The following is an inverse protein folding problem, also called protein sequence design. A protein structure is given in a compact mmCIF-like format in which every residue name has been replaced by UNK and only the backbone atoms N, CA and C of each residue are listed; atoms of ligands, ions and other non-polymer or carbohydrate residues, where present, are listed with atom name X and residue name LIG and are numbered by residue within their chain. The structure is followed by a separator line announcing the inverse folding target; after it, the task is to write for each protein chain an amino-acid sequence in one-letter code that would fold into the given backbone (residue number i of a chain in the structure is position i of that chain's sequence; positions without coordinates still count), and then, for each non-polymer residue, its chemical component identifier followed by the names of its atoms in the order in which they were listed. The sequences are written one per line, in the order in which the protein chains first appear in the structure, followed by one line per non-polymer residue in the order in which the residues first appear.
data_IF_192386030925
#
_entry.id   IF_192386030925
#
_cell.length_a   1.000
_cell.length_b   1.000
_cell.length_c   1.000
_cell.angle_alpha   90.00
_cell.angle_beta   90.00
_cell.angle_gamma   90.00
#
_symmetry.space_group_name_H-M   'P 1'
#
loop_
_entity.id
_entity.type
_entity.pdbx_description
1 polymer ?
#
# COMPACT_ATOMS: atom_id res chain seq x y z
N UNK A 1 -41.74 -3.01 0.11
CA UNK A 1 -40.42 -3.16 -0.36
C UNK A 1 -39.74 -3.24 -1.66
N UNK A 2 -38.85 -2.33 -2.35
CA UNK A 2 -39.37 -2.45 -3.98
C UNK A 2 -37.74 -2.29 -3.88
N UNK A 3 -37.28 -3.02 -4.54
CA UNK A 3 -35.57 -3.28 -5.19
C UNK A 3 -35.38 -3.35 -6.20
N UNK A 4 -34.75 -2.00 -6.56
CA UNK A 4 -34.49 -1.96 -7.62
C UNK A 4 -33.03 -1.81 -8.22
N UNK A 5 -32.87 -3.08 -9.53
CA UNK A 5 -31.87 -4.04 -9.31
C UNK A 5 -31.62 -3.06 -11.08
N UNK A 6 -30.22 -3.11 -11.41
CA UNK A 6 -29.64 -2.63 -12.57
C UNK A 6 -28.69 -3.08 -12.94
N UNK A 7 -28.11 -4.51 -13.71
CA UNK A 7 -27.42 -4.64 -14.17
C UNK A 7 -25.99 -4.02 -14.85
N UNK A 8 -24.84 -3.85 -15.08
CA UNK A 8 -24.11 -5.37 -15.58
C UNK A 8 -22.98 -5.68 -15.34
N UNK A 9 -22.06 -5.83 -14.31
CA UNK A 9 -20.95 -6.74 -14.31
C UNK A 9 -20.12 -5.69 -13.50
N UNK A 10 -18.75 -5.72 -13.06
CA UNK A 10 -18.28 -6.85 -11.72
C UNK A 10 -18.90 -5.72 -10.56
N UNK A 11 -19.46 -6.70 -9.85
CA UNK A 11 -19.93 -6.80 -8.33
C UNK A 11 -19.94 -4.70 -7.68
N UNK A 12 -20.31 -3.85 -8.31
CA UNK A 12 -20.74 -2.00 -7.98
C UNK A 12 -22.46 -2.39 -8.10
N UNK A 13 -22.75 -3.23 -6.98
CA UNK A 13 -24.21 -2.74 -6.28
C UNK A 13 -24.22 -1.55 -5.57
N UNK A 14 -24.27 -0.57 -5.47
CA UNK A 14 -24.49 0.59 -4.72
C UNK A 14 -26.57 0.26 -4.39
N UNK A 15 -26.52 -1.01 -3.30
CA UNK A 15 -27.98 -1.10 -2.72
C UNK A 15 -28.56 0.63 -1.74
N UNK A 16 -29.22 1.06 -2.25
CA UNK A 16 -30.06 2.38 -1.49
C UNK A 16 -31.55 1.70 -0.61
N UNK A 17 -30.98 1.54 0.47
CA UNK A 17 -32.46 0.73 1.52
C UNK A 17 -33.27 2.67 1.85
N UNK A 18 -34.23 2.47 1.87
CA UNK A 18 -35.34 3.31 2.66
C UNK A 18 -35.75 2.53 3.48
N UNK A 19 -35.43 2.63 5.00
CA UNK A 19 -36.21 2.65 6.44
C UNK A 19 -36.21 4.43 7.31
N UNK A 20 -37.43 4.42 6.95
CA UNK A 20 -38.01 5.29 8.21
C UNK A 20 -36.54 6.72 8.44
N UNK A 21 -36.65 7.79 7.25
CA UNK A 21 -36.67 9.05 6.94
C UNK A 21 -35.04 9.37 6.91
N UNK A 22 -34.18 8.37 7.04
CA UNK A 22 -32.50 8.40 7.15
C UNK A 22 -31.46 8.03 6.09
N UNK A 23 -31.26 8.89 5.20
CA UNK A 23 -30.51 8.35 4.21
C UNK A 23 -29.08 8.20 4.55
N UNK A 24 -28.91 6.79 5.17
CA UNK A 24 -27.93 6.12 5.70
C UNK A 24 -27.17 5.66 4.29
N UNK A 25 -26.26 6.18 3.75
CA UNK A 25 -25.11 6.28 2.11
C UNK A 25 -24.30 5.19 2.95
N UNK A 26 -24.93 3.97 2.74
CA UNK A 26 -24.03 3.01 2.67
C UNK A 26 -23.28 2.60 2.18
N UNK A 27 -21.93 2.72 2.03
CA UNK A 27 -20.84 2.61 1.11
C UNK A 27 -20.35 1.20 0.92
N UNK A 28 -20.73 0.61 -0.06
CA UNK A 28 -20.60 -1.09 -0.32
C UNK A 28 -19.08 -0.94 -1.09
N UNK A 29 -18.44 -1.56 -0.27
CA UNK A 29 -16.51 -1.59 -0.21
C UNK A 29 -17.01 -2.98 -1.21
N UNK A 30 -15.75 -2.83 -2.44
CA UNK A 30 -15.69 -3.99 -3.46
C UNK A 30 -14.88 -5.01 -3.00
N UNK A 31 -15.65 -6.27 -3.10
CA UNK A 31 -14.99 -7.49 -2.21
C UNK A 31 -14.39 -8.36 -4.21
N UNK A 32 -13.65 -8.95 -3.61
CA UNK A 32 -13.01 -9.77 -4.71
C UNK A 32 -13.07 -10.84 -4.45
N UNK A 33 -13.39 -11.89 -5.79
CA UNK A 33 -13.08 -13.70 -5.54
C UNK A 33 -11.47 -13.56 -6.15
N UNK A 34 -11.17 -14.62 -5.42
CA UNK A 34 -10.11 -15.81 -6.01
C UNK A 34 -9.84 -15.22 -7.17
N UNK A 35 -10.46 -15.54 -8.06
CA UNK A 35 -10.45 -15.12 -9.59
C UNK A 35 -10.20 -13.76 -10.05
N UNK A 36 -10.86 -12.94 -9.72
CA UNK A 36 -10.27 -11.03 -9.20
C UNK A 36 -8.92 -10.73 -8.99
N UNK A 37 -8.68 -11.90 -7.79
CA UNK A 37 -7.20 -11.80 -7.35
C UNK A 37 -6.33 -12.49 -8.57
N UNK A 38 -6.40 -13.40 -8.67
CA UNK A 38 -5.41 -14.04 -10.26
C UNK A 38 -5.80 -12.95 -11.18
N UNK A 39 -6.22 -12.71 -11.34
CA UNK A 39 -6.42 -11.43 -12.57
C UNK A 39 -5.47 -10.57 -12.31
N UNK A 40 -5.98 -9.62 -11.00
CA UNK A 40 -5.42 -8.39 -10.73
C UNK A 40 -3.49 -8.67 -10.18
N UNK A 41 -3.71 -10.07 -9.36
CA UNK A 41 -2.36 -9.68 -9.16
C UNK A 41 -1.22 -10.64 -10.06
N UNK A 42 -1.47 -11.01 -11.28
CA UNK A 42 -0.92 -11.67 -12.15
C UNK A 42 -0.49 -12.55 -11.68
N UNK A 43 -1.26 -13.66 -11.04
CA UNK A 43 -0.59 -14.78 -10.03
C UNK A 43 -2.10 -16.07 -10.10
N UNK A 44 -1.52 -17.08 -10.66
CA UNK A 44 -2.07 -18.51 -11.02
C UNK A 44 -2.96 -18.38 -9.55
N UNK A 45 -4.15 -19.53 -9.44
CA UNK A 45 -4.86 -19.80 -8.50
C UNK A 45 -4.33 -20.33 -7.16
N UNK A 46 -2.89 -21.56 -7.51
CA UNK A 46 -2.10 -22.00 -6.71
C UNK A 46 -0.98 -21.52 -5.96
N UNK A 47 -1.14 -20.29 -6.54
CA UNK A 47 -0.11 -19.30 -5.72
C UNK A 47 -0.83 -18.19 -4.82
N UNK A 48 -2.00 -17.82 -5.47
CA UNK A 48 -2.87 -17.33 -4.44
C UNK A 48 -3.27 -18.19 -3.03
N UNK A 49 -3.58 -19.91 -3.29
CA UNK A 49 -3.84 -20.37 -2.11
C UNK A 49 -2.62 -20.48 -0.96
N UNK A 50 -1.12 -20.47 -1.86
CA UNK A 50 -0.06 -20.28 -0.98
C UNK A 50 -0.12 -19.51 -0.63
N UNK A 51 -0.70 -18.36 -1.01
CA UNK A 51 -0.23 -17.09 -0.15
C UNK A 51 -1.74 -17.02 0.76
N UNK A 52 -2.67 -17.64 0.65
CA UNK A 52 -3.50 -17.80 1.95
C UNK A 52 -2.74 -18.40 2.87
N UNK A 53 -2.48 -20.19 2.85
CA UNK A 53 -2.00 -21.02 3.43
C UNK A 53 -0.43 -20.30 4.51
N UNK A 54 -0.07 -19.50 4.20
CA UNK A 54 1.28 -18.84 4.72
C UNK A 54 0.68 -17.78 5.01
N UNK A 55 -0.68 -17.72 5.35
CA UNK A 55 -0.84 -15.84 5.59
C UNK A 55 -0.77 -14.75 5.37
N UNK A 56 -0.32 -14.42 3.87
CA UNK A 56 0.36 -13.41 3.13
C UNK A 56 -0.96 -12.90 2.60
N UNK A 57 -2.08 -13.43 2.25
CA UNK A 57 -3.35 -12.95 2.01
C UNK A 57 -4.21 -13.73 2.54
N UNK A 58 -5.36 -12.51 3.80
CA UNK A 58 -5.98 -13.24 4.21
C UNK A 58 -7.30 -13.10 3.57
N UNK A 59 -7.89 -13.62 3.93
CA UNK A 59 -9.61 -13.65 2.77
C UNK A 59 -10.47 -13.01 3.93
N UNK A 60 -11.64 -11.81 3.68
CA UNK A 60 -12.33 -11.50 4.91
C UNK A 60 -13.50 -12.28 5.15
N UNK A 61 -14.04 -13.13 3.79
CA UNK A 61 -15.00 -14.29 4.70
C UNK A 61 -15.07 -15.09 3.48
N UNK A 62 -15.81 -16.39 3.44
CA UNK A 62 -16.04 -17.05 2.74
C UNK A 62 -17.67 -17.33 2.73
N UNK A 63 -18.40 -16.94 1.35
CA UNK A 63 -19.93 -17.21 1.25
C UNK A 63 -19.84 -18.43 -0.63
N UNK A 64 -20.72 -19.38 -0.16
CA UNK A 64 -20.72 -20.51 -1.30
C UNK A 64 -19.58 -20.87 -1.82
N UNK A 65 -18.75 -20.85 -0.41
CA UNK A 65 -17.44 -21.90 -1.08
C UNK A 65 -16.30 -20.71 -1.93
N UNK A 66 -16.74 -19.78 -1.90
CA UNK A 66 -16.17 -18.82 -2.41
C UNK A 66 -15.43 -17.74 -0.92
N UNK A 67 -14.10 -17.59 -1.88
CA UNK A 67 -13.10 -16.88 -0.69
C UNK A 67 -13.25 -15.45 -1.38
N UNK A 68 -13.48 -14.73 -0.10
CA UNK A 68 -13.49 -13.16 -0.71
C UNK A 68 -12.64 -12.57 0.25
N UNK A 69 -11.92 -11.26 -0.77
CA UNK A 69 -10.87 -10.45 -0.07
C UNK A 69 -11.70 -8.69 -0.35
N UNK A 70 -10.97 -8.01 1.13
CA UNK A 70 -11.57 -6.78 0.89
C UNK A 70 -10.41 -5.90 -0.20
N UNK A 71 -10.35 -5.06 -0.96
CA UNK A 71 -10.12 -4.02 -1.58
C UNK A 71 -8.58 -3.76 -0.84
N UNK A 72 -8.79 -3.40 0.44
CA UNK A 72 -7.44 -3.14 1.49
C UNK A 72 -6.89 -4.16 1.21
N UNK A 73 -7.35 -5.61 1.57
CA UNK A 73 -6.51 -6.11 1.85
C UNK A 73 -5.39 -6.56 0.68
N UNK A 74 -6.36 -6.78 -0.66
CA UNK A 74 -5.11 -7.07 -2.15
C UNK A 74 -4.53 -5.75 -1.98
N UNK A 75 -5.13 -4.61 -1.61
CA UNK A 75 -4.03 -3.45 -1.88
C UNK A 75 -2.15 -3.54 -0.61
N UNK A 76 -2.69 -4.48 0.29
CA UNK A 76 -1.94 -4.44 0.86
C UNK A 76 -0.69 -5.21 0.85
N UNK A 77 -1.09 -6.15 0.12
CA UNK A 77 -0.67 -7.58 -0.80
C UNK A 77 0.12 -7.37 -1.55
N UNK A 78 -0.28 -6.53 -2.20
CA UNK A 78 0.08 -6.02 -4.13
C UNK A 78 1.21 -5.14 -3.47
N UNK A 79 1.24 -4.63 -2.86
CA UNK A 79 2.27 -3.53 -2.21
C UNK A 79 3.82 -3.99 -1.32
N UNK A 80 3.29 -5.10 -0.97
CA UNK A 80 4.36 -6.17 -0.55
C UNK A 80 4.82 -6.21 1.04
N UNK A 81 4.84 -7.22 1.76
CA UNK A 81 5.45 -7.52 2.98
C UNK A 81 6.82 -6.91 3.35
N UNK A 82 6.77 -6.46 4.39
CA UNK A 82 8.29 -6.02 5.07
C UNK A 82 9.08 -6.58 5.20
N UNK A 83 10.61 -6.87 5.34
CA UNK A 83 11.42 -7.65 6.16
C UNK A 83 11.39 -7.83 7.16
N UNK A 84 11.16 -8.77 8.21
CA UNK A 84 11.45 -8.75 9.39
C UNK A 84 12.74 -8.19 10.04
N UNK A 85 13.90 -8.26 9.26
CA UNK A 85 14.87 -8.13 10.20
C UNK A 85 14.87 -6.41 10.02
N UNK A 86 13.86 -5.42 9.25
CA UNK A 86 13.76 -4.04 9.39
C UNK A 86 13.37 -3.51 10.85
N UNK A 87 12.70 -4.76 12.13
CA UNK A 87 12.13 -4.52 12.85
C UNK A 87 12.36 -3.52 13.68
N UNK A 88 13.71 -3.19 14.05
CA UNK A 88 14.64 -2.21 14.70
C UNK A 88 14.35 -0.76 14.53
N UNK A 89 14.23 -0.74 13.26
CA UNK A 89 13.62 0.45 12.45
C UNK A 89 12.49 1.18 13.00
N UNK A 90 11.45 0.50 13.37
CA UNK A 90 10.35 0.69 13.45
C UNK A 90 10.08 0.20 15.27
N UNK A 91 10.53 1.01 16.26
CA UNK A 91 10.04 0.55 17.48
C UNK A 91 8.70 1.06 17.83
N UNK A 92 8.19 1.74 17.02
CA UNK A 92 6.75 2.74 17.59
C UNK A 92 5.41 1.89 16.54
N UNK A 93 6.02 1.31 15.88
CA UNK A 93 4.71 1.00 14.75
C UNK A 93 4.66 -0.96 14.36
N UNK A 94 4.17 -1.60 14.20
CA UNK A 94 3.64 -2.76 14.30
C UNK A 94 4.24 -3.61 12.27
N UNK A 95 5.20 -4.28 12.18
CA UNK A 95 5.65 -4.57 11.09
C UNK A 95 4.65 -5.05 10.08
N UNK A 96 3.79 -5.78 10.54
CA UNK A 96 3.06 -6.76 10.12
C UNK A 96 1.69 -5.52 9.37
N UNK A 97 1.64 -4.26 10.15
CA UNK A 97 0.44 -3.71 9.25
C UNK A 97 1.12 -2.46 8.31
N UNK A 98 2.44 -2.64 8.18
CA UNK A 98 3.23 -1.94 7.16
C UNK A 98 3.07 -2.49 5.79
N UNK A 99 2.87 -1.64 5.05
CA UNK A 99 2.71 -2.02 3.49
C UNK A 99 4.12 -1.53 2.49
N UNK A 100 5.00 -1.95 2.33
CA UNK A 100 6.12 -0.94 1.81
C UNK A 100 5.62 0.02 0.94
N UNK A 101 4.16 -0.14 -0.07
CA UNK A 101 3.36 1.04 -1.46
C UNK A 101 3.09 1.86 -0.23
N UNK A 102 1.63 1.48 0.73
CA UNK A 102 1.04 2.24 1.04
C UNK A 102 1.66 3.18 2.08
N UNK A 103 2.85 2.67 2.86
CA UNK A 103 3.62 3.72 3.87
C UNK A 103 5.15 3.51 3.58
N UNK A 104 5.38 4.40 1.81
CA UNK A 104 6.42 4.40 1.70
C UNK A 104 7.04 5.79 2.47
N UNK A 105 6.66 6.97 2.52
CA UNK A 105 7.21 7.86 3.28
C UNK A 105 8.00 7.46 4.80
N UNK A 106 6.78 6.54 5.46
CA UNK A 106 6.96 6.50 6.75
C UNK A 106 8.30 5.40 6.81
N UNK A 107 8.46 4.68 6.09
CA UNK A 107 9.55 3.96 5.58
C UNK A 107 10.47 4.14 5.24
N UNK A 108 10.47 5.37 4.22
CA UNK A 108 11.70 6.33 3.64
C UNK A 108 11.82 6.92 4.60
N UNK A 109 11.31 7.90 5.78
CA UNK A 109 11.84 8.81 6.62
C UNK A 109 12.43 7.72 7.70
N UNK A 110 12.18 6.51 8.04
CA UNK A 110 13.10 5.86 9.23
C UNK A 110 14.30 4.98 8.57
N UNK A 111 14.24 4.72 7.21
CA UNK A 111 15.70 4.08 6.62
C UNK A 111 16.29 5.26 6.09
N UNK A 112 16.05 6.30 6.20
CA UNK A 112 17.02 7.02 5.86
C UNK A 112 17.79 8.25 7.14
N UNK A 113 17.35 8.22 8.22
CA UNK A 113 17.63 8.55 9.75
C UNK A 113 18.08 7.80 10.13
N UNK A 114 17.90 6.37 10.39
CA UNK A 114 17.98 5.15 11.25
C UNK A 114 18.93 4.10 10.52
N UNK A 115 18.34 4.04 9.03
CA UNK A 115 18.58 2.51 8.72
C UNK A 115 20.37 2.68 8.74
N UNK A 116 20.91 1.32 8.52
CA UNK A 116 21.75 0.81 8.21
C UNK A 116 22.28 0.78 6.73
N UNK A 117 23.28 0.56 6.27
CA UNK A 117 23.92 0.15 5.16
C UNK A 117 23.11 -1.13 4.01
N UNK A 118 22.27 -2.04 5.09
CA UNK A 118 21.66 -3.27 4.72
C UNK A 118 20.19 -2.60 4.33
N UNK A 119 19.90 -1.84 5.45
CA UNK A 119 18.40 -0.85 5.27
C UNK A 119 18.18 -0.11 4.44
N UNK A 120 19.49 0.64 4.07
CA UNK A 120 19.66 1.11 2.55
C UNK A 120 19.55 0.49 1.44
N UNK A 121 20.50 -0.23 1.55
CA UNK A 121 20.02 -1.57 0.08
C UNK A 121 19.11 -1.97 -0.10
N UNK A 122 18.49 -2.27 0.53
CA UNK A 122 16.56 -2.46 0.68
C UNK A 122 16.39 -1.87 0.03
N UNK A 123 16.02 -0.55 0.49
CA UNK A 123 15.36 0.73 0.35
C UNK A 123 15.67 0.72 -1.37
N UNK A 124 16.87 0.80 -1.77
CA UNK A 124 17.28 1.45 -3.30
C UNK A 124 16.39 0.31 -3.95
N UNK A 125 16.23 -0.85 -3.74
CA UNK A 125 16.30 -1.92 -4.07
C UNK A 125 14.75 -2.24 -4.79
N UNK A 126 13.86 -1.41 -3.46
CA UNK A 126 12.58 -2.35 -3.29
C UNK A 126 11.55 -1.20 -4.46
N UNK A 127 12.54 0.47 -3.74
CA UNK A 127 11.51 1.68 -4.37
C UNK A 127 12.30 2.34 -5.79
N UNK A 128 11.73 2.40 -6.97
CA UNK A 128 11.69 2.84 -7.78
C UNK A 128 12.42 4.68 -7.31
N UNK A 129 13.55 4.96 -8.43
CA UNK A 129 14.17 6.01 -7.60
C UNK A 129 13.36 7.53 -8.04
N UNK A 130 12.44 7.53 -8.45
CA UNK A 130 11.22 8.75 -8.60
C UNK A 130 10.50 8.44 -7.34
N UNK A 131 10.13 7.66 -6.43
CA UNK A 131 9.73 7.56 -5.24
C UNK A 131 10.30 8.32 -4.36
N UNK A 132 11.65 8.21 -4.14
CA UNK A 132 12.32 8.03 -3.46
C UNK A 132 12.83 9.63 -3.46
N UNK A 133 12.76 10.21 -4.62
CA UNK A 133 12.61 11.81 -4.79
C UNK A 133 11.84 12.46 -4.29
N UNK A 134 10.41 12.03 -5.05
CA UNK A 134 9.08 12.63 -4.39
C UNK A 134 9.10 12.59 -3.20
N UNK A 135 9.44 11.52 -2.32
CA UNK A 135 9.55 11.81 -0.92
C UNK A 135 10.57 12.58 -0.11
N UNK A 136 11.77 12.88 -1.18
CA UNK A 136 12.78 14.05 -0.40
C UNK A 136 12.35 15.26 -0.95
N UNK A 137 11.75 15.43 -1.82
CA UNK A 137 11.30 16.73 -2.21
C UNK A 137 10.06 17.38 -1.80
N UNK A 138 9.00 16.17 -1.23
CA UNK A 138 7.93 16.76 -0.74
C UNK A 138 7.71 16.25 0.66
N UNK A 139 7.88 15.44 1.27
CA UNK A 139 7.61 15.12 2.78
C UNK A 139 8.78 14.60 3.44
N UNK A 140 10.35 14.43 2.82
CA UNK A 140 11.42 14.37 3.65
C UNK A 140 12.02 15.42 4.25
N UNK A 141 11.51 16.65 3.67
CA UNK A 141 11.89 17.70 4.61
C UNK A 141 11.73 18.42 5.84
N UNK A 142 9.96 17.89 6.14
CA UNK A 142 9.45 17.81 7.27
C UNK A 142 9.78 16.75 8.50
N UNK A 143 10.09 15.34 7.66
CA UNK A 143 9.65 14.63 8.63
C UNK A 143 11.94 13.86 8.91
N UNK A 144 12.82 14.46 8.08
CA UNK A 144 14.23 13.75 8.46
C UNK A 144 14.50 15.20 9.04
N UNK A 145 15.74 15.14 10.04
CA UNK A 145 16.67 16.19 10.40
C UNK A 145 17.37 16.55 9.03
N UNK A 146 16.94 18.11 9.69
CA UNK A 146 18.17 19.20 8.06
C UNK A 146 19.49 18.58 7.38
N UNK A 147 20.13 18.25 8.74
CA UNK A 147 21.16 17.38 8.74
C UNK A 147 21.27 15.92 7.68
N UNK A 148 20.39 14.87 7.81
CA UNK A 148 20.07 14.06 7.16
C UNK A 148 19.75 14.33 5.69
N UNK A 149 18.37 15.31 5.77
CA UNK A 149 17.77 15.86 4.33
C UNK A 149 18.91 15.92 3.38
N UNK A 150 19.79 17.21 3.80
CA UNK A 150 20.46 17.53 3.06
C UNK A 150 21.79 16.54 2.85
N UNK A 151 21.87 15.46 3.32
CA UNK A 151 22.75 14.62 3.08
C UNK A 151 22.62 13.57 1.93
N UNK A 152 20.97 13.28 1.87
CA UNK A 152 20.31 12.22 1.20
C UNK A 152 19.94 13.13 -0.16
N UNK A 153 19.58 14.70 -0.17
CA UNK A 153 19.37 15.43 -0.84
C UNK A 153 20.70 15.56 -2.13
N UNK A 154 21.46 15.84 -1.86
CA UNK A 154 23.25 15.59 -2.27
C UNK A 154 23.65 14.53 -2.80
N UNK A 155 23.47 13.37 -1.71
CA UNK A 155 23.48 12.01 -2.60
C UNK A 155 23.02 11.26 -3.54
N UNK A 156 21.54 11.76 -3.90
CA UNK A 156 20.46 11.12 -4.82
C UNK A 156 19.91 11.82 -5.87
N UNK A 157 20.82 12.92 -6.38
CA UNK A 157 21.52 14.01 -7.37
C UNK A 157 20.06 15.11 -7.23
N UNK A 158 19.71 15.72 -6.62
CA UNK A 158 18.85 16.93 -6.11
C UNK A 158 19.61 18.00 -6.50
N UNK A 159 20.62 17.96 -6.86
CA UNK A 159 22.16 18.73 -7.45
C UNK A 159 21.09 18.94 -9.06
N UNK A 160 20.69 18.19 -9.47
CA UNK A 160 20.25 18.58 -11.19
C UNK A 160 18.92 19.44 -11.34
N UNK A 161 18.54 19.76 -10.17
CA UNK A 161 17.04 20.56 -10.44
C UNK A 161 17.24 22.17 -10.18
N UNK A 162 18.30 22.57 -9.12
CA UNK A 162 18.73 23.92 -8.63
C UNK A 162 18.99 24.79 -9.79
N UNK A 163 19.58 24.39 -10.35
CA UNK A 163 20.40 25.65 -11.78
C UNK A 163 19.59 25.70 -12.68
N UNK A 164 18.06 25.86 -13.08
CA UNK A 164 17.44 26.12 -13.50
C UNK A 164 16.39 27.35 -13.43
N UNK A 165 16.23 27.96 -12.02
CA UNK A 165 15.53 29.17 -12.12
C UNK A 165 16.69 30.19 -11.33
N UNK A 166 16.86 31.20 -12.07
CA UNK A 166 17.30 32.07 -12.21
C UNK A 166 17.45 33.12 -13.48
N UNK A 167 16.37 33.74 -14.26
CA UNK A 167 16.33 34.72 -15.34
C UNK A 167 15.69 35.82 -14.35
#
# INVERSE_FOLDING_TARGET
MKWNLLGVGPCLQTLVYESGGEQKKVSVRPIYTVVDVCHRLRKSRRQVYRYMRSGRLKPCAQILGQWLFSKRELEHFEQGRMPVWLKSLFWDARISDLSVGHHSDFILARAFEYGDRKALRWVFRTYPISTITRFLDGRGRDVLSTRTWHFWALQTDLHRRRSKVRK
#
